data_IF_188238370538
#
_entry.id   IF_188238370538
#
_cell.length_a   1.000
_cell.length_b   1.000
_cell.length_c   1.000
_cell.angle_alpha   90.00
_cell.angle_beta   90.00
_cell.angle_gamma   90.00
#
_symmetry.space_group_name_H-M   'P 1'
#
loop_
_entity.id
_entity.type
_entity.pdbx_description
1 polymer ?
#
# COMPACT_ATOMS: atom_id res chain seq x y z
N UNK A 1 1.87 -22.35 7.73
CA UNK A 1 0.73 -21.70 7.96
C UNK A 1 0.16 -22.71 8.92
N UNK A 2 -1.04 -22.26 9.82
CA UNK A 2 -1.43 -23.01 10.46
C UNK A 2 -3.15 -22.54 9.85
N UNK A 3 -4.17 -23.49 10.37
CA UNK A 3 -5.12 -23.04 9.59
C UNK A 3 -6.49 -23.68 10.87
N UNK A 4 -7.56 -22.78 11.30
CA UNK A 4 -8.35 -22.61 12.27
C UNK A 4 -9.45 -22.76 11.78
N UNK A 5 -10.14 -23.80 12.50
CA UNK A 5 -11.77 -23.69 12.31
C UNK A 5 -12.82 -22.15 12.25
N UNK A 6 -13.59 -22.17 11.31
CA UNK A 6 -14.17 -20.71 11.51
C UNK A 6 -15.30 -20.95 12.18
N UNK A 7 -16.01 -20.25 13.45
CA UNK A 7 -17.12 -20.14 13.72
C UNK A 7 -17.33 -18.81 13.92
N UNK A 8 -18.33 -18.35 14.13
CA UNK A 8 -18.55 -16.82 14.09
C UNK A 8 -18.43 -16.46 15.42
N UNK A 9 -18.47 -16.78 16.39
CA UNK A 9 -17.30 -16.45 17.90
C UNK A 9 -15.79 -16.82 17.40
N UNK A 10 -15.53 -17.11 16.88
CA UNK A 10 -13.79 -17.22 16.65
C UNK A 10 -13.60 -16.37 15.53
N UNK A 11 -13.65 -15.81 14.38
CA UNK A 11 -13.43 -14.84 14.20
C UNK A 11 -13.53 -13.62 14.46
N UNK A 12 -14.83 -13.35 15.26
CA UNK A 12 -14.36 -11.92 16.15
C UNK A 12 -13.36 -12.03 17.43
N UNK A 13 -13.07 -13.07 17.61
CA UNK A 13 -11.45 -13.45 18.42
C UNK A 13 -10.15 -13.52 17.85
N UNK A 14 -10.20 -13.75 16.36
CA UNK A 14 -9.15 -14.00 16.25
C UNK A 14 -8.42 -12.29 15.49
N UNK A 15 -9.59 -11.34 14.91
CA UNK A 15 -8.98 -9.79 14.81
C UNK A 15 -8.11 -9.37 15.70
N UNK A 16 -8.38 -9.50 16.99
CA UNK A 16 -7.88 -8.47 18.40
C UNK A 16 -6.50 -8.84 18.46
N UNK A 17 -6.03 -10.47 18.25
CA UNK A 17 -4.45 -10.77 18.46
C UNK A 17 -3.91 -10.65 17.41
N UNK A 18 -3.75 -9.65 16.82
CA UNK A 18 -2.98 -9.34 15.48
C UNK A 18 -2.01 -10.18 14.98
N UNK A 19 -2.55 -11.56 14.28
CA UNK A 19 -2.92 -12.62 13.72
C UNK A 19 -2.55 -12.24 12.27
N UNK A 20 -1.71 -12.51 11.73
CA UNK A 20 -1.65 -12.77 10.29
C UNK A 20 -2.71 -13.63 9.26
N UNK A 21 -3.93 -12.92 9.20
CA UNK A 21 -4.85 -13.76 8.24
C UNK A 21 -4.61 -13.54 6.87
N UNK A 22 -4.71 -14.92 6.49
CA UNK A 22 -4.41 -14.91 4.87
C UNK A 22 -5.47 -14.97 4.00
N UNK A 23 -6.21 -16.03 4.21
CA UNK A 23 -7.61 -16.13 4.03
C UNK A 23 -8.98 -17.47 4.50
N UNK A 24 -9.71 -17.58 4.25
CA UNK A 24 -10.67 -18.08 4.64
C UNK A 24 -11.37 -19.02 3.44
N UNK A 25 -10.67 -20.46 3.67
CA UNK A 25 -11.11 -21.70 2.83
C UNK A 25 -11.66 -22.62 3.70
N UNK A 26 -13.21 -23.06 3.30
CA UNK A 26 -13.36 -24.81 3.60
C UNK A 26 -13.84 -24.36 4.78
N UNK A 27 -14.39 -23.37 5.13
CA UNK A 27 -14.87 -22.99 6.75
C UNK A 27 -13.59 -23.10 7.70
N UNK A 28 -12.65 -22.86 6.84
CA UNK A 28 -11.51 -22.62 8.00
C UNK A 28 -10.44 -20.96 7.86
N UNK A 29 -10.05 -20.23 8.60
CA UNK A 29 -8.97 -19.07 8.49
C UNK A 29 -8.03 -20.07 8.49
N UNK A 30 -7.25 -19.41 7.72
CA UNK A 30 -5.90 -19.46 7.47
C UNK A 30 -4.64 -18.56 8.04
N UNK A 31 -4.39 -18.50 8.36
CA UNK A 31 -2.55 -17.78 9.41
C UNK A 31 -1.68 -17.99 8.61
N UNK A 32 -0.66 -16.94 8.72
CA UNK A 32 0.67 -16.98 8.66
C UNK A 32 1.01 -17.00 10.14
N UNK A 33 1.89 -17.66 10.64
CA UNK A 33 1.93 -17.87 11.90
C UNK A 33 3.61 -18.55 12.12
N UNK A 34 4.09 -17.50 13.16
CA UNK A 34 5.40 -17.53 13.29
C UNK A 34 5.46 -18.43 15.19
N UNK A 35 6.46 -18.76 15.41
CA UNK A 35 6.48 -19.02 16.87
C UNK A 35 5.89 -18.07 17.97
N UNK A 36 5.53 -16.90 17.61
CA UNK A 36 5.13 -16.27 18.28
C UNK A 36 3.41 -16.30 18.36
N UNK A 37 2.80 -16.08 17.09
CA UNK A 37 1.43 -16.37 16.81
C UNK A 37 0.85 -18.37 17.00
N UNK A 38 1.64 -18.63 17.15
CA UNK A 38 1.67 -20.29 17.66
C UNK A 38 1.16 -19.55 19.45
N UNK A 39 2.47 -19.60 20.19
CA UNK A 39 2.05 -18.90 21.20
C UNK A 39 1.20 -18.48 22.06
N UNK A 40 0.66 -17.55 21.08
CA UNK A 40 -1.03 -16.39 20.95
C UNK A 40 -2.17 -17.25 20.97
N UNK A 41 -2.30 -18.21 19.69
CA UNK A 41 -3.03 -19.06 19.58
C UNK A 41 -3.47 -20.13 20.93
N UNK A 42 -2.39 -20.82 21.03
CA UNK A 42 -2.23 -21.91 23.04
C UNK A 42 -2.46 -20.70 23.60
N UNK A 43 -2.45 -20.04 23.94
CA UNK A 43 -2.49 -18.95 25.20
C UNK A 43 -3.87 -18.27 25.15
N UNK A 44 -4.64 -18.62 23.99
CA UNK A 44 -6.32 -18.56 23.43
C UNK A 44 -6.70 -19.43 23.51
N UNK A 45 -6.21 -20.34 24.03
CA UNK A 45 -6.76 -22.12 23.97
C UNK A 45 -7.59 -22.18 22.33
N UNK A 46 -7.01 -21.67 21.02
CA UNK A 46 -7.19 -21.29 19.75
C UNK A 46 -6.96 -22.63 19.10
N UNK A 47 -7.65 -23.68 19.10
CA UNK A 47 -6.82 -25.13 18.65
C UNK A 47 -6.65 -24.58 17.38
N UNK A 48 -5.77 -25.20 16.27
CA UNK A 48 -5.15 -24.88 15.09
C UNK A 48 -4.24 -26.22 14.11
N UNK A 49 -4.39 -26.21 13.41
CA UNK A 49 -3.55 -27.27 12.40
C UNK A 49 -2.46 -27.13 11.43
N UNK A 50 -1.68 -27.52 11.74
CA UNK A 50 -0.05 -27.09 11.19
C UNK A 50 -0.48 -27.53 9.56
N UNK A 51 -0.46 -26.72 8.51
CA UNK A 51 -1.25 -27.05 6.69
C UNK A 51 0.36 -26.73 5.91
N UNK A 52 1.60 -27.22 6.60
CA UNK A 52 2.82 -27.26 5.77
C UNK A 52 2.64 -27.89 4.24
N UNK A 53 1.63 -28.73 4.19
CA UNK A 53 2.33 -29.49 2.93
C UNK A 53 0.64 -29.16 2.05
N UNK A 54 -0.04 -28.56 2.15
CA UNK A 54 -1.23 -28.13 1.54
C UNK A 54 -0.87 -27.48 0.23
N UNK A 55 -0.28 -26.37 0.83
CA UNK A 55 0.19 -25.15 -0.05
C UNK A 55 1.50 -24.84 -0.49
N UNK A 56 2.19 -25.95 -0.72
CA UNK A 56 3.47 -25.93 -1.50
C UNK A 56 3.91 -24.41 -2.46
N UNK A 57 2.91 -24.05 -3.13
CA UNK A 57 3.45 -22.70 -3.58
C UNK A 57 3.36 -21.39 -2.98
N UNK A 58 2.86 -21.84 -1.42
CA UNK A 58 3.11 -20.89 -0.77
C UNK A 58 4.67 -20.83 0.69
N UNK A 59 5.28 -22.09 0.08
CA UNK A 59 6.36 -22.22 1.28
C UNK A 59 7.97 -22.92 0.33
N UNK A 60 7.21 -22.87 -1.36
CA UNK A 60 8.09 -23.22 -2.09
C UNK A 60 8.61 -22.50 -3.32
N UNK A 61 9.99 -22.45 -3.85
CA UNK A 61 10.10 -21.48 -5.07
C UNK A 61 9.36 -21.10 -5.42
N UNK A 62 9.07 -19.57 -6.06
CA UNK A 62 8.48 -18.48 -6.90
C UNK A 62 7.96 -19.51 -7.96
N UNK A 63 6.78 -19.42 -8.43
CA UNK A 63 6.20 -20.28 -9.87
C UNK A 63 7.65 -18.82 -10.81
N UNK A 64 7.51 -19.66 -11.85
CA UNK A 64 8.54 -18.76 -12.72
C UNK A 64 7.23 -18.71 -13.70
N UNK A 65 7.04 -17.39 -13.95
CA UNK A 65 5.72 -16.41 -14.25
C UNK A 65 6.96 -16.53 -15.82
N UNK A 66 5.71 -15.95 -16.51
CA UNK A 66 6.05 -15.82 -18.12
C UNK A 66 6.99 -14.08 -18.14
N UNK A 67 8.35 -14.66 -17.93
CA UNK A 67 8.78 -12.50 -18.05
C UNK A 67 9.95 -13.19 -16.84
N UNK A 68 10.33 -13.60 -16.14
CA UNK A 68 10.96 -14.15 -15.04
C UNK A 68 10.44 -14.26 -13.67
N UNK A 69 11.35 -14.08 -12.39
CA UNK A 69 10.27 -14.56 -11.19
C UNK A 69 9.43 -13.48 -10.94
N UNK A 70 9.08 -12.66 -11.26
CA UNK A 70 8.20 -11.50 -11.15
C UNK A 70 7.37 -11.47 -11.88
N UNK A 71 7.73 -11.84 -13.26
CA UNK A 71 6.03 -11.82 -14.34
C UNK A 71 6.87 -10.31 -14.77
N UNK A 72 5.00 -9.76 -15.35
CA UNK A 72 5.01 -8.63 -15.80
C UNK A 72 4.77 -7.65 -14.70
N UNK A 73 5.05 -7.77 -13.84
CA UNK A 73 5.63 -6.76 -12.09
C UNK A 73 7.30 -6.58 -12.28
N UNK A 74 6.88 -5.25 -11.84
CA UNK A 74 8.17 -4.58 -11.44
C UNK A 74 9.07 -5.23 -10.26
N UNK A 75 10.52 -5.44 -10.86
CA UNK A 75 11.33 -5.75 -9.48
C UNK A 75 11.90 -4.02 -9.60
N UNK A 76 12.56 -4.09 -8.32
CA UNK A 76 13.26 -2.39 -8.14
C UNK A 76 14.07 -1.50 -9.57
N UNK A 77 14.97 -2.91 -9.77
CA UNK A 77 15.87 -2.27 -11.43
C UNK A 77 14.92 -2.07 -12.30
N UNK A 78 13.90 -2.84 -12.71
CA UNK A 78 13.10 -2.44 -13.93
C UNK A 78 12.41 -1.17 -13.46
N UNK A 79 11.66 -1.30 -12.66
CA UNK A 79 10.88 0.24 -12.21
C UNK A 79 12.32 1.06 -12.21
N UNK A 80 12.91 1.16 -11.92
CA UNK A 80 14.14 2.25 -11.81
C UNK A 80 14.38 2.44 -13.43
N UNK A 81 14.26 1.68 -14.55
CA UNK A 81 15.06 1.76 -15.78
C UNK A 81 13.60 2.15 -16.02
N UNK A 82 12.39 2.24 -16.22
CA UNK A 82 11.09 2.63 -16.63
C UNK A 82 10.93 4.04 -16.11
N UNK A 83 10.86 4.47 -14.88
CA UNK A 83 11.15 5.23 -14.04
C UNK A 83 11.85 6.68 -15.27
N UNK A 84 13.72 6.32 -14.97
CA UNK A 84 14.26 7.24 -16.13
C UNK A 84 14.25 7.13 -17.47
N UNK A 85 13.40 6.30 -18.04
CA UNK A 85 13.11 5.82 -19.62
C UNK A 85 11.71 7.20 -19.84
N UNK A 86 10.91 6.91 -18.71
CA UNK A 86 10.07 8.25 -19.17
C UNK A 86 10.48 9.62 -18.77
N UNK A 87 10.79 10.24 -17.63
CA UNK A 87 11.62 10.83 -17.61
C UNK A 87 12.41 11.58 -19.12
N UNK A 88 13.22 10.49 -19.15
CA UNK A 88 14.22 10.82 -20.91
C UNK A 88 12.99 11.11 -21.88
N UNK A 89 12.13 10.32 -22.09
CA UNK A 89 11.38 10.41 -23.12
C UNK A 89 10.38 11.44 -23.05
N UNK A 90 10.19 12.56 -22.05
CA UNK A 90 9.05 13.19 -21.62
C UNK A 90 10.05 14.38 -20.75
N UNK A 91 11.05 14.73 -21.08
CA UNK A 91 12.10 16.10 -20.06
C UNK A 91 11.25 17.60 -19.64
N UNK A 92 10.67 17.74 -20.69
CA UNK A 92 9.59 19.00 -20.64
C UNK A 92 8.46 18.91 -19.54
N UNK A 93 7.62 18.13 -19.17
CA UNK A 93 6.79 17.66 -18.41
C UNK A 93 7.30 16.30 -17.38
N UNK A 94 8.12 15.72 -17.20
CA UNK A 94 8.32 14.81 -16.40
C UNK A 94 9.98 15.19 -15.43
N UNK A 95 10.00 15.00 -14.35
CA UNK A 95 11.38 14.71 -13.50
C UNK A 95 11.29 14.04 -12.36
N UNK A 96 12.34 13.28 -12.35
CA UNK A 96 12.43 11.95 -11.28
C UNK A 96 13.34 12.58 -10.64
N UNK A 97 12.85 12.82 -9.37
CA UNK A 97 13.56 12.78 -7.41
C UNK A 97 14.30 11.44 -7.07
N UNK A 98 15.01 11.38 -6.43
CA UNK A 98 15.61 10.80 -5.19
C UNK A 98 15.03 11.66 -4.10
N UNK A 99 14.01 10.64 -3.46
CA UNK A 99 13.50 11.29 -2.25
C UNK A 99 14.18 10.84 -1.12
N UNK A 100 14.87 9.59 -0.98
CA UNK A 100 15.01 9.32 0.13
C UNK A 100 16.31 8.26 -0.46
N UNK A 101 16.88 7.67 0.37
CA UNK A 101 17.62 6.10 0.70
C UNK A 101 16.72 4.92 1.79
N UNK A 102 16.90 3.85 0.79
CA UNK A 102 16.01 2.52 1.92
C UNK A 102 17.92 2.42 2.78
N UNK A 103 16.80 1.43 3.71
CA UNK A 103 18.24 0.27 4.41
C UNK A 103 19.37 -0.37 3.51
N UNK A 104 18.62 -0.60 2.98
CA UNK A 104 19.80 -1.40 1.54
C UNK A 104 20.26 -0.99 0.75
N UNK A 105 20.33 0.53 0.79
CA UNK A 105 21.03 1.85 0.09
C UNK A 105 20.19 1.86 -1.85
N UNK A 106 19.00 1.38 -1.30
CA UNK A 106 18.21 1.47 -3.23
C UNK A 106 17.49 3.19 -2.43
N UNK A 107 17.63 3.78 -3.89
CA UNK A 107 16.53 4.93 -4.20
C UNK A 107 15.63 5.03 -4.34
N UNK A 108 14.63 6.02 -3.69
CA UNK A 108 13.47 6.33 -2.99
C UNK A 108 12.99 7.05 -4.16
N UNK A 109 12.04 6.72 -5.55
CA UNK A 109 12.22 7.91 -6.42
C UNK A 109 10.64 8.18 -6.25
N UNK A 110 10.27 9.59 -7.14
CA UNK A 110 9.29 10.45 -6.91
C UNK A 110 9.61 11.03 -8.45
N UNK A 111 8.61 10.66 -9.32
CA UNK A 111 8.10 11.64 -10.52
C UNK A 111 7.55 12.37 -9.95
N UNK A 112 8.09 13.70 -10.27
CA UNK A 112 6.56 14.82 -10.77
C UNK A 112 6.49 15.05 -12.56
N UNK A 113 5.26 15.46 -12.39
CA UNK A 113 4.57 15.24 -13.44
C UNK A 113 3.42 16.94 -13.58
N UNK A 114 4.34 17.64 -14.80
CA UNK A 114 3.49 19.23 -14.85
C UNK A 114 3.67 19.89 -16.09
N UNK A 115 3.12 20.52 -16.84
CA UNK A 115 3.60 21.44 -17.77
C UNK A 115 4.58 22.20 -17.88
N UNK A 116 5.28 22.81 -16.81
CA UNK A 116 6.50 23.04 -16.20
C UNK A 116 7.05 22.62 -15.24
N UNK A 117 7.86 21.19 -15.48
CA UNK A 117 8.06 20.78 -14.17
C UNK A 117 9.76 21.20 -13.91
N UNK A 118 10.49 22.15 -14.18
CA UNK A 118 10.92 22.40 -13.71
C UNK A 118 10.70 23.72 -13.16
N UNK A 119 9.68 24.32 -12.48
CA UNK A 119 9.24 25.34 -11.82
C UNK A 119 8.28 24.53 -11.00
N UNK A 120 7.91 25.53 -9.84
CA UNK A 120 7.53 25.36 -8.68
C UNK A 120 6.28 26.21 -9.01
N UNK A 121 4.82 26.12 -9.15
CA UNK A 121 4.14 26.93 -10.00
C UNK A 121 2.92 26.55 -8.91
N UNK A 122 2.11 27.86 -8.94
CA UNK A 122 0.74 28.46 -7.75
C UNK A 122 -0.35 27.31 -8.47
N UNK A 123 -0.06 25.69 -8.20
CA UNK A 123 -0.96 24.71 -8.72
C UNK A 123 -1.24 24.03 -7.85
N UNK A 124 -2.25 22.93 -7.89
CA UNK A 124 -2.61 21.90 -7.04
C UNK A 124 -1.63 20.99 -7.05
N UNK A 125 -0.85 20.37 -5.96
CA UNK A 125 0.27 19.39 -5.41
C UNK A 125 -0.50 18.09 -5.44
N UNK A 126 -0.46 16.91 -5.85
CA UNK A 126 -1.12 15.55 -5.48
C UNK A 126 -0.04 14.24 -5.42
N UNK A 127 0.18 14.02 -4.37
CA UNK A 127 1.08 13.06 -4.13
C UNK A 127 0.23 11.74 -4.65
N UNK A 128 0.86 10.60 -5.38
CA UNK A 128 0.50 9.19 -5.08
C UNK A 128 1.64 8.61 -4.56
N UNK A 129 1.18 7.37 -3.72
CA UNK A 129 2.28 6.26 -3.23
C UNK A 129 1.79 4.81 -3.82
N UNK A 130 3.07 4.52 -3.61
CA UNK A 130 2.64 2.94 -3.69
C UNK A 130 3.58 2.08 -2.76
N UNK A 131 3.26 0.72 -2.59
CA UNK A 131 4.08 -0.38 -1.93
C UNK A 131 4.64 0.24 -0.86
N UNK A 132 4.23 0.37 0.14
CA UNK A 132 4.63 0.50 1.60
C UNK A 132 4.54 -1.04 2.09
N UNK A 133 3.77 -1.88 1.87
CA UNK A 133 3.88 -3.39 2.20
C UNK A 133 4.24 -4.43 0.62
N UNK A 134 5.72 -5.02 1.09
CA UNK A 134 6.20 -5.92 0.01
C UNK A 134 5.23 -6.58 -0.64
N UNK A 135 4.45 -7.26 -0.01
CA UNK A 135 3.73 -8.46 -0.43
C UNK A 135 2.59 -7.92 -1.72
N UNK A 136 2.24 -6.83 -1.86
CA UNK A 136 1.71 -5.78 -2.73
C UNK A 136 1.86 -5.37 -3.47
N UNK A 137 2.39 -6.77 -4.82
CA UNK A 137 2.78 -5.77 -5.68
C UNK A 137 2.13 -5.10 -6.75
N UNK A 138 0.81 -5.30 -6.76
CA UNK A 138 -0.34 -4.37 -7.51
C UNK A 138 -0.04 -3.12 -7.28
N UNK A 139 0.00 -2.78 -6.12
CA UNK A 139 0.34 -1.51 -5.57
C UNK A 139 1.40 -0.96 -5.77
N UNK A 140 2.14 -1.28 -6.83
CA UNK A 140 3.35 -0.58 -7.75
C UNK A 140 3.11 -0.30 -8.62
N UNK A 141 2.00 -1.14 -9.68
CA UNK A 141 1.89 -1.23 -10.88
C UNK A 141 1.05 -0.19 -11.07
N UNK A 142 0.08 0.12 -10.30
CA UNK A 142 -1.53 1.37 -10.44
C UNK A 142 -0.87 2.62 -10.34
N UNK A 143 0.01 3.15 -9.94
CA UNK A 143 1.13 4.36 -9.74
C UNK A 143 1.93 4.97 -10.71
N UNK A 144 2.92 3.00 -11.10
CA UNK A 144 3.43 4.17 -12.16
C UNK A 144 2.75 3.89 -14.12
N UNK A 145 1.70 3.19 -13.60
CA UNK A 145 1.14 3.11 -15.00
C UNK A 145 0.34 4.80 -15.23
N UNK A 146 -0.38 5.00 -14.07
CA UNK A 146 -0.76 6.49 -13.88
C UNK A 146 0.25 7.29 -14.48
N UNK A 147 1.54 7.22 -13.84
CA UNK A 147 2.65 8.12 -14.44
C UNK A 147 2.64 8.13 -15.79
N UNK A 148 3.01 6.60 -16.40
CA UNK A 148 3.15 6.28 -17.81
C UNK A 148 2.22 7.13 -18.78
N UNK A 149 0.48 6.91 -18.16
CA UNK A 149 -0.38 7.08 -19.22
C UNK A 149 -0.48 8.96 -18.91
N UNK A 150 -0.31 9.63 -17.78
CA UNK A 150 0.02 11.12 -17.97
C UNK A 150 0.99 11.23 -19.12
N UNK A 151 2.01 11.23 -19.11
CA UNK A 151 2.70 11.30 -19.82
C UNK A 151 2.97 11.03 -21.34
N UNK A 152 2.72 9.59 -21.52
CA UNK A 152 2.16 8.90 -22.91
C UNK A 152 1.12 9.79 -23.61
N UNK A 153 0.20 10.11 -22.73
CA UNK A 153 -1.18 10.90 -23.43
C UNK A 153 -1.46 12.29 -23.36
N UNK A 154 -0.36 13.17 -22.77
CA UNK A 154 -0.10 14.58 -22.90
C UNK A 154 -0.83 15.30 -23.97
N UNK A 155 -0.07 14.80 -24.89
CA UNK A 155 0.24 15.69 -26.17
C UNK A 155 -1.71 15.31 -27.35
N UNK A 156 -2.22 13.93 -27.11
CA UNK A 156 -3.16 13.19 -27.49
C UNK A 156 -4.38 13.29 -27.21
N UNK A 157 -4.80 13.59 -25.54
CA UNK A 157 -5.92 13.62 -24.64
C UNK A 157 -6.07 15.05 -24.02
N UNK A 158 -6.99 15.37 -24.30
CA UNK A 158 -7.29 17.18 -23.72
C UNK A 158 -7.77 16.73 -22.25
N UNK A 159 -8.34 15.78 -21.61
CA UNK A 159 -8.13 15.49 -20.48
C UNK A 159 -7.20 15.43 -19.23
N UNK A 160 -5.98 14.61 -19.70
CA UNK A 160 -4.84 14.49 -19.46
C UNK A 160 -4.29 15.29 -19.26
N UNK A 161 -4.03 16.51 -20.83
CA UNK A 161 -3.77 17.63 -20.83
C UNK A 161 -3.76 18.80 -19.45
N UNK A 162 -5.29 18.83 -19.79
CA UNK A 162 -6.07 19.94 -18.53
C UNK A 162 -5.48 19.32 -16.87
N UNK A 163 -4.95 17.98 -16.78
CA UNK A 163 -4.82 17.39 -15.25
C UNK A 163 -3.52 17.89 -15.21
N UNK A 164 -2.47 17.60 -16.33
CA UNK A 164 -1.16 18.23 -16.02
C UNK A 164 -0.82 19.57 -16.40
N UNK A 165 -1.82 20.39 -17.12
CA UNK A 165 -1.83 21.87 -17.55
C UNK A 165 -1.71 22.75 -15.64
N UNK A 166 -2.32 22.07 -15.00
CA UNK A 166 -3.65 22.63 -13.83
C UNK A 166 -3.24 21.81 -12.69
N UNK A 167 -1.92 21.12 -12.53
CA UNK A 167 -1.29 20.82 -11.42
C UNK A 167 -0.32 19.85 -10.96
N UNK A 168 0.53 19.84 -10.46
CA UNK A 168 1.66 19.11 -10.05
C UNK A 168 1.32 17.60 -9.28
N UNK A 169 1.71 16.71 -10.20
CA UNK A 169 1.43 15.23 -9.82
C UNK A 169 2.74 14.39 -9.42
N UNK A 170 2.79 14.16 -8.13
CA UNK A 170 4.33 13.58 -7.66
C UNK A 170 3.86 12.08 -7.55
N UNK A 171 4.33 11.05 -8.10
CA UNK A 171 4.05 9.83 -8.05
C UNK A 171 5.23 9.00 -7.40
N UNK A 172 5.37 8.65 -6.06
CA UNK A 172 6.45 7.64 -6.01
C UNK A 172 6.23 6.49 -5.67
N UNK A 173 6.08 5.39 -6.78
CA UNK A 173 5.17 4.30 -6.82
C UNK A 173 5.77 3.09 -6.26
N UNK A 174 7.22 3.16 -5.20
CA UNK A 174 7.52 2.39 -4.62
C UNK A 174 8.35 2.78 -3.63
N UNK A 175 7.28 2.67 -1.89
CA UNK A 175 8.09 3.46 -0.80
C UNK A 175 9.24 2.46 -0.05
N UNK A 176 8.57 1.03 -0.44
CA UNK A 176 9.00 -0.20 0.14
C UNK A 176 10.63 -1.34 -0.49
N UNK A 177 11.19 -0.53 -1.21
CA UNK A 177 12.47 -0.95 -2.69
C UNK A 177 12.83 -2.40 -1.84
N UNK A 178 13.62 -2.20 -0.62
CA UNK A 178 13.99 -3.40 0.15
C UNK A 178 13.03 -4.75 0.29
N UNK A 179 12.02 -4.24 0.85
CA UNK A 179 10.97 -5.34 1.08
C UNK A 179 10.53 -6.30 -0.02
N UNK A 180 10.21 -5.14 -1.06
CA UNK A 180 9.56 -5.63 -2.29
C UNK A 180 10.45 -6.74 -2.93
N UNK A 181 11.71 -6.43 -3.13
CA UNK A 181 13.30 -7.58 -3.63
C UNK A 181 13.05 -8.58 -2.69
N UNK A 182 13.11 -8.56 -1.47
CA UNK A 182 12.86 -9.81 -0.36
C UNK A 182 11.61 -10.49 -0.42
N UNK A 183 10.58 -9.83 -0.95
CA UNK A 183 9.18 -10.76 -1.08
C UNK A 183 9.29 -11.27 -2.57
N UNK A 184 9.96 -10.60 -3.55
CA UNK A 184 10.41 -11.27 -5.28
C UNK A 184 10.98 -12.48 -5.11
N UNK A 185 12.25 -12.44 -3.89
CA UNK A 185 13.48 -13.04 -4.13
C UNK A 185 12.85 -14.45 -3.27
N UNK A 186 12.47 -14.13 -1.89
CA UNK A 186 13.05 -15.20 -0.88
C UNK A 186 11.35 -15.38 0.13
N UNK A 187 10.73 -14.42 0.11
CA UNK A 187 9.17 -14.96 0.89
C UNK A 187 8.35 -14.38 0.43
N UNK A 188 6.80 -14.54 -0.56
CA UNK A 188 6.03 -13.63 -1.43
C UNK A 188 5.13 -12.84 -0.28
N UNK A 189 5.10 -13.27 1.11
CA UNK A 189 3.93 -12.70 1.85
C UNK A 189 4.90 -11.81 3.00
N UNK A 190 5.86 -11.44 2.53
CA UNK A 190 6.86 -10.32 3.40
C UNK A 190 5.99 -9.35 3.10
N UNK A 191 6.02 -8.40 3.91
CA UNK A 191 4.98 -7.10 4.17
C UNK A 191 5.72 -6.04 4.63
N UNK A 192 6.64 -6.03 5.80
CA UNK A 192 7.53 -5.19 6.35
C UNK A 192 8.70 -4.83 5.27
N UNK A 193 9.23 -3.51 6.27
CA UNK A 193 10.58 -3.13 5.16
C UNK A 193 11.62 -4.10 5.89
N UNK A 194 13.04 -4.07 5.40
CA UNK A 194 13.66 -4.86 6.21
C UNK A 194 15.13 -4.08 7.36
N UNK A 195 14.25 -3.79 8.16
CA UNK A 195 15.25 -3.47 9.60
C UNK A 195 15.41 -4.78 10.31
N UNK A 196 17.14 -4.38 10.77
CA UNK A 196 17.25 -5.57 11.78
C UNK A 196 16.97 -4.82 12.84
N UNK A 197 16.11 -5.58 13.65
CA UNK A 197 15.42 -5.03 15.03
C UNK A 197 16.67 -5.35 16.33
N UNK A 198 16.66 -4.91 17.33
CA UNK A 198 17.32 -5.38 18.49
C UNK A 198 17.32 -6.77 19.21
N UNK A 199 15.97 -7.35 18.85
CA UNK A 199 15.53 -8.79 19.20
C UNK A 199 16.00 -9.93 18.16
N UNK A 200 16.78 -9.22 17.19
CA UNK A 200 16.86 -10.31 16.12
C UNK A 200 15.64 -10.50 14.96
N UNK A 201 14.64 -10.14 14.74
CA UNK A 201 13.26 -9.86 14.26
C UNK A 201 14.05 -8.86 12.87
N UNK A 202 13.39 -9.23 11.88
CA UNK A 202 13.47 -8.25 11.09
C UNK A 202 11.95 -7.52 10.74
N UNK A 203 12.39 -6.21 10.09
CA UNK A 203 11.28 -5.18 9.62
C UNK A 203 10.42 -4.71 10.70
N UNK A 204 9.83 -3.45 10.30
CA UNK A 204 8.77 -2.49 10.29
C UNK A 204 7.59 -2.24 9.37
N UNK A 205 6.50 -2.14 9.65
CA UNK A 205 5.63 -2.01 8.94
C UNK A 205 5.90 -0.77 8.74
N UNK A 206 5.86 0.46 7.64
CA UNK A 206 6.10 1.03 7.47
C UNK A 206 4.91 1.97 7.23
N UNK A 207 3.52 1.68 6.77
CA UNK A 207 1.90 1.91 7.34
C UNK A 207 1.78 2.32 8.56
N UNK A 208 2.93 1.84 9.62
CA UNK A 208 2.18 1.81 10.73
C UNK A 208 3.38 3.12 11.50
N UNK A 209 4.16 3.37 10.90
CA UNK A 209 5.91 4.56 11.24
C UNK A 209 5.47 5.97 11.08
N UNK A 210 4.26 6.66 10.83
CA UNK A 210 4.64 7.84 10.37
C UNK A 210 3.90 8.35 12.01
N UNK A 211 3.89 10.14 11.97
CA UNK A 211 3.36 10.49 13.30
C UNK A 211 2.64 10.69 14.00
N UNK A 212 0.90 10.89 13.43
CA UNK A 212 -0.07 11.12 13.89
C UNK A 212 0.04 10.32 14.59
N UNK A 213 -0.51 10.69 15.43
CA UNK A 213 -1.20 9.07 16.47
C UNK A 213 -0.42 8.01 16.45
N UNK A 214 1.21 8.02 16.45
CA UNK A 214 2.36 6.98 15.86
C UNK A 214 1.66 5.48 17.07
N UNK A 215 1.31 6.16 18.54
CA UNK A 215 1.81 5.13 19.31
C UNK A 215 0.30 5.14 20.36
N UNK A 216 -0.69 5.47 19.57
CA UNK A 216 -1.94 5.78 19.75
C UNK A 216 -2.75 4.69 21.30
N UNK A 217 -2.16 3.78 20.88
CA UNK A 217 -2.73 2.58 21.75
C UNK A 217 -1.90 0.98 20.90
N UNK A 218 -2.46 -0.12 21.56
CA UNK A 218 -1.64 -1.24 21.42
C UNK A 218 -2.74 -2.31 20.11
N UNK A 219 -3.76 -1.36 19.95
CA UNK A 219 -4.59 -2.24 18.87
C UNK A 219 -4.77 -2.48 17.29
N UNK A 220 -4.10 -0.77 16.92
CA UNK A 220 -4.06 -0.36 15.81
C UNK A 220 -2.42 -0.80 15.08
N UNK A 221 -1.11 -0.82 16.14
CA UNK A 221 -0.09 -1.72 15.92
C UNK A 221 0.23 -2.05 17.09
N UNK A 222 1.40 -2.40 16.92
CA UNK A 222 2.59 -3.36 18.05
C UNK A 222 3.61 -2.30 18.42
N UNK A 223 3.95 -2.71 19.32
CA UNK A 223 5.35 -2.46 19.89
C UNK A 223 6.37 -3.28 19.68
N UNK A 224 5.68 -4.95 19.39
CA UNK A 224 6.66 -5.53 19.55
C UNK A 224 7.31 -6.21 18.04
N UNK A 225 8.89 -6.37 17.91
CA UNK A 225 9.24 -6.10 16.83
C UNK A 225 8.80 -7.47 15.79
N UNK A 226 8.88 -8.74 16.92
CA UNK A 226 8.04 -10.13 16.12
C UNK A 226 6.82 -9.64 15.01
N UNK A 227 5.86 -8.72 15.55
CA UNK A 227 4.71 -8.73 15.05
C UNK A 227 4.47 -8.09 13.26
N UNK A 228 3.76 -8.63 12.54
CA UNK A 228 3.56 -7.87 11.31
C UNK A 228 3.27 -6.30 10.95
N UNK A 229 2.31 -5.71 11.77
CA UNK A 229 2.37 -4.19 12.47
C UNK A 229 3.06 -3.67 13.63
N UNK A 230 4.24 -3.95 13.51
CA UNK A 230 5.28 -3.53 14.19
C UNK A 230 5.27 -1.74 13.50
N UNK A 231 5.19 -0.90 15.04
CA UNK A 231 5.31 0.63 14.11
C UNK A 231 7.04 0.84 14.54
N UNK A 232 7.88 0.26 14.89
CA UNK A 232 9.00 0.85 14.75
C UNK A 232 9.22 1.50 16.10
N UNK A 233 10.74 1.65 16.41
CA UNK A 233 10.95 2.51 17.65
C UNK A 233 10.92 3.77 18.09
N UNK A 234 10.36 4.35 16.85
CA UNK A 234 9.73 5.87 17.05
C UNK A 234 9.35 6.34 16.05
N UNK A 235 8.13 7.03 16.20
CA UNK A 235 7.77 8.11 14.86
C UNK A 235 8.28 8.05 13.64
N UNK A 236 8.29 7.88 12.55
CA UNK A 236 9.24 7.89 11.35
C UNK A 236 10.92 7.16 11.66
N UNK A 237 11.27 6.29 12.37
CA UNK A 237 12.03 5.94 13.33
C UNK A 237 13.09 5.14 11.31
N UNK A 238 11.77 4.78 10.23
CA UNK A 238 12.11 4.16 9.47
C UNK A 238 12.83 4.97 8.26
N UNK A 239 14.27 5.23 7.17
CA UNK A 239 14.64 5.93 6.02
C UNK A 239 13.44 6.34 4.94
N UNK A 240 12.47 5.02 4.89
CA UNK A 240 11.20 5.57 4.09
C UNK A 240 10.59 6.48 4.16
N UNK A 241 10.03 5.94 5.51
CA UNK A 241 9.05 6.91 5.89
C UNK A 241 9.02 8.50 6.09
N UNK A 242 10.37 8.28 6.41
CA UNK A 242 11.64 9.80 5.93
C UNK A 242 11.62 10.64 4.52
N UNK A 243 11.22 9.67 4.16
CA UNK A 243 11.53 9.85 2.51
C UNK A 243 10.28 10.56 2.41
N UNK A 244 8.99 10.25 2.38
CA UNK A 244 8.23 10.44 1.99
C UNK A 244 7.46 11.53 3.12
N UNK A 245 7.77 11.58 4.33
CA UNK A 245 7.76 12.79 5.26
C UNK A 245 8.41 14.12 4.92
N UNK A 246 9.59 14.06 4.36
CA UNK A 246 10.44 15.12 3.99
C UNK A 246 10.07 15.56 2.37
N UNK A 247 9.46 15.14 1.46
CA UNK A 247 8.79 15.57 0.10
C UNK A 247 7.59 16.22 1.11
N UNK A 248 6.84 15.45 1.85
CA UNK A 248 5.54 15.90 2.01
C UNK A 248 5.71 17.62 2.57
N UNK A 249 6.48 17.80 3.65
CA UNK A 249 6.41 19.04 4.07
C UNK A 249 7.63 20.12 3.31
N UNK A 250 8.31 19.56 2.23
CA UNK A 250 9.03 20.34 1.40
C UNK A 250 8.00 21.01 0.20
N UNK A 251 6.78 20.26 0.36
CA UNK A 251 5.41 20.61 -0.61
C UNK A 251 4.39 20.88 -0.18
N UNK A 252 3.30 21.43 -0.81
CA UNK A 252 2.12 22.23 -0.31
C UNK A 252 0.80 21.36 -0.87
N UNK A 253 1.15 19.95 -1.09
CA UNK A 253 0.45 18.65 -1.40
C UNK A 253 -1.46 18.88 -0.61
N UNK A 254 -2.76 19.61 -1.80
CA UNK A 254 -3.77 19.40 -1.06
C UNK A 254 -4.35 18.56 -1.61
N UNK A 255 -3.85 16.80 -1.89
CA UNK A 255 -4.37 15.12 -2.03
C UNK A 255 -3.29 14.46 -1.98
N UNK A 256 -3.73 13.18 -0.79
CA UNK A 256 -2.87 12.32 -0.94
C UNK A 256 -3.60 10.54 -1.28
N UNK A 257 -2.32 10.01 -2.36
CA UNK A 257 -3.66 8.60 -2.49
C UNK A 257 -2.62 7.70 -2.11
N UNK A 258 -3.09 6.64 -1.32
CA UNK A 258 -1.81 5.91 -1.12
C UNK A 258 -2.53 4.53 -1.64
N UNK A 259 -1.81 3.62 -2.48
CA UNK A 259 -2.39 1.81 -3.43
C UNK A 259 -1.52 1.04 -2.32
N UNK A 260 -2.71 0.38 -2.15
CA UNK A 260 -2.43 -1.20 -1.10
C UNK A 260 -3.13 -2.57 -1.84
N UNK A 261 -3.11 -3.10 -1.24
CA UNK A 261 -3.87 -4.13 -1.83
C UNK A 261 -3.78 -5.21 -0.70
N UNK A 262 -4.94 -6.55 -0.42
CA UNK A 262 -6.43 -5.89 -0.89
C UNK A 262 -7.50 -5.75 -0.47
N UNK A 263 -8.74 -5.28 -0.65
CA UNK A 263 -9.67 -5.68 -0.18
C UNK A 263 -11.00 -4.88 -1.50
N UNK A 264 -10.61 -4.29 -1.95
CA UNK A 264 -11.09 -3.39 -2.93
C UNK A 264 -12.30 -1.93 -2.37
N UNK A 265 -11.51 -1.33 -1.36
CA UNK A 265 -12.08 -0.48 -1.20
C UNK A 265 -11.76 1.04 -0.62
N UNK A 266 -11.95 2.03 -0.60
CA UNK A 266 -11.50 3.42 -0.76
C UNK A 266 -11.66 3.82 0.92
N UNK A 267 -10.45 3.70 1.53
CA UNK A 267 -10.18 4.34 3.16
C UNK A 267 -9.87 5.78 3.11
N UNK A 268 -10.73 6.06 4.01
CA UNK A 268 -9.95 7.61 4.42
C UNK A 268 -10.21 7.76 5.71
N UNK A 269 -9.40 8.36 6.54
CA UNK A 269 -9.62 8.58 7.93
C UNK A 269 -10.60 8.85 8.84
N UNK A 270 -10.85 8.81 10.03
CA UNK A 270 -9.64 8.16 10.70
C UNK A 270 -9.36 6.46 10.78
N UNK A 271 -8.24 6.38 10.88
CA UNK A 271 -7.63 4.60 11.45
C UNK A 271 -7.66 4.73 12.56
N UNK A 272 -7.42 5.22 13.39
CA UNK A 272 -6.50 5.61 14.60
C UNK A 272 -7.99 5.01 15.62
N UNK A 273 -9.44 5.87 14.98
CA UNK A 273 -11.04 5.82 16.17
C UNK A 273 -11.55 5.78 15.57
N UNK A 274 -12.88 5.43 15.86
CA UNK A 274 -13.78 5.16 15.16
C UNK A 274 -14.61 6.62 15.03
N UNK A 275 -14.81 7.32 15.50
CA UNK A 275 -14.90 8.66 15.78
C UNK A 275 -14.41 9.82 14.13
N UNK A 276 -15.86 10.39 13.83
CA UNK A 276 -15.78 11.04 12.23
C UNK A 276 -14.65 12.04 12.42
N UNK A 277 -14.26 12.28 11.15
CA UNK A 277 -13.15 13.52 10.81
C UNK A 277 -14.52 14.67 11.07
N UNK A 278 -13.13 15.83 11.39
CA UNK A 278 -14.34 17.45 10.59
C UNK A 278 -14.54 17.67 9.25
N UNK A 279 -13.77 16.87 8.46
CA UNK A 279 -14.21 16.58 7.23
C UNK A 279 -15.27 15.44 6.62
N UNK A 280 -15.59 14.94 7.49
CA UNK A 280 -16.54 13.42 7.14
C UNK A 280 -17.02 13.89 5.47
N UNK A 281 -18.12 14.35 5.64
CA UNK A 281 -18.69 14.74 4.75
C UNK A 281 -18.26 14.89 2.97
N UNK A 282 -16.76 15.54 3.15
CA UNK A 282 -15.73 15.89 1.87
C UNK A 282 -15.02 14.58 1.50
N UNK A 283 -14.56 14.13 2.59
CA UNK A 283 -14.34 12.47 2.66
C UNK A 283 -15.06 11.65 1.67
N UNK A 284 -16.42 11.39 2.45
CA UNK A 284 -17.06 10.96 2.38
C UNK A 284 -17.71 10.58 0.53
N UNK A 285 -17.68 12.08 0.17
CA UNK A 285 -18.35 12.42 -1.15
C UNK A 285 -17.12 11.97 -2.55
N UNK A 286 -15.82 12.55 -2.03
CA UNK A 286 -15.00 12.02 -2.62
C UNK A 286 -14.59 11.21 -3.05
N UNK A 287 -14.81 9.55 -1.55
CA UNK A 287 -14.55 8.34 -2.09
C UNK A 287 -16.19 7.89 -2.66
N UNK A 288 -17.02 8.94 -2.32
CA UNK A 288 -18.20 7.93 -3.67
C UNK A 288 -17.66 8.57 -5.03
N UNK A 289 -17.36 9.59 -5.55
CA UNK A 289 -17.66 10.12 -7.02
C UNK A 289 -16.38 9.06 -7.29
N UNK A 290 -14.99 8.62 -6.61
CA UNK A 290 -14.08 7.71 -7.27
C UNK A 290 -14.49 6.51 -7.17
N UNK A 291 -15.56 6.17 -6.23
CA UNK A 291 -16.03 4.80 -6.31
C UNK A 291 -17.14 4.24 -7.76
N UNK A 292 -17.96 5.53 -8.04
CA UNK A 292 -18.89 5.40 -8.83
C UNK A 292 -17.79 5.64 -10.21
N UNK A 293 -16.70 6.24 -10.44
CA UNK A 293 -16.08 6.51 -11.44
C UNK A 293 -15.30 5.01 -11.92
N UNK A 294 -14.84 4.47 -10.83
CA UNK A 294 -14.38 3.12 -11.07
C UNK A 294 -15.24 2.23 -11.24
N UNK A 295 -16.10 1.91 -11.01
CA UNK A 295 -17.52 1.03 -11.48
C UNK A 295 -17.48 1.24 -12.72
N UNK A 296 -18.19 2.60 -13.22
CA UNK A 296 -18.53 2.74 -14.57
C UNK A 296 -17.50 2.50 -15.72
N UNK A 297 -16.59 1.73 -15.40
CA UNK A 297 -15.27 0.97 -16.14
C UNK A 297 -15.71 -0.31 -16.22
N UNK A 298 -15.53 -1.08 -15.52
CA UNK A 298 -16.11 -2.46 -15.47
C UNK A 298 -16.55 -2.80 -14.68
N UNK A 299 -18.08 -2.46 -14.62
CA UNK A 299 -18.77 -2.95 -13.21
C UNK A 299 -18.28 -3.27 -11.94
N UNK A 300 -16.86 -3.40 -11.29
CA UNK A 300 -16.52 -3.54 -10.29
C UNK A 300 -16.65 -2.73 -9.21
N UNK A 301 -17.34 -3.30 -8.25
CA UNK A 301 -17.82 -2.42 -7.27
C UNK A 301 -17.04 -2.06 -5.92
N UNK A 302 -16.03 -0.55 -5.73
CA UNK A 302 -15.57 -0.81 -4.44
C UNK A 302 -16.00 -0.41 -3.84
N UNK A 303 -16.34 -0.34 -1.82
CA UNK A 303 -16.59 0.09 -0.74
C UNK A 303 -15.87 1.01 -0.59
N UNK A 304 -16.82 1.89 0.19
CA UNK A 304 -15.62 2.91 0.75
C UNK A 304 -16.05 3.48 2.42
N UNK A 305 -14.91 4.18 2.93
CA UNK A 305 -15.47 4.24 4.56
C UNK A 305 -14.87 4.90 5.19
N UNK A 306 -14.82 5.69 6.60
CA UNK A 306 -13.41 5.39 7.16
C UNK A 306 -12.95 4.05 7.87
N UNK A 307 -11.43 4.33 7.47
CA UNK A 307 -10.58 3.25 7.87
C UNK A 307 -10.77 2.24 8.51
N UNK A 308 -11.02 2.94 10.24
CA UNK A 308 -11.28 2.16 11.51
C UNK A 308 -12.56 1.47 11.62
N UNK A 309 -13.56 2.01 10.86
CA UNK A 309 -15.13 1.15 10.29
C UNK A 309 -15.10 0.11 9.55
N UNK A 310 -14.51 0.66 8.18
CA UNK A 310 -14.79 0.04 7.01
C UNK A 310 -13.49 -0.97 6.91
N UNK A 311 -12.55 -1.00 7.47
CA UNK A 311 -11.04 -1.93 7.74
C UNK A 311 -10.97 -2.43 9.02
N UNK A 312 -9.89 -2.02 10.03
CA UNK A 312 -9.36 -2.57 11.24
C UNK A 312 -8.34 -1.33 11.77
N UNK A 313 -8.70 -0.85 13.12
CA UNK A 313 -7.86 0.05 13.14
C UNK A 313 -6.09 0.07 13.14
N UNK A 314 -5.88 1.21 13.10
CA UNK A 314 -4.38 1.23 12.54
C UNK A 314 -3.97 2.72 12.94
N UNK A 315 -3.05 2.39 13.73
CA UNK A 315 -1.82 3.99 13.97
C UNK A 315 -0.82 4.40 13.61
N UNK A 316 -0.61 5.55 13.01
CA UNK A 316 0.48 5.91 12.38
C UNK A 316 0.90 5.58 11.23
N UNK A 317 -0.76 5.32 10.49
CA UNK A 317 -0.95 5.23 9.24
C UNK A 317 -0.26 6.22 8.12
N UNK A 318 -0.44 6.85 7.01
CA UNK A 318 -0.27 7.68 6.03
C UNK A 318 -1.58 8.32 6.02
N UNK A 319 -2.45 8.35 5.69
CA UNK A 319 -3.59 8.97 6.04
C UNK A 319 -4.54 9.85 6.72
N UNK A 320 -3.95 8.96 7.82
CA UNK A 320 -4.69 9.64 9.30
C UNK A 320 -3.14 11.10 9.29
N UNK A 321 -1.99 10.82 9.27
CA UNK A 321 -0.56 11.80 9.32
C UNK A 321 -0.92 12.62 8.21
N UNK A 322 -1.41 12.52 6.77
CA UNK A 322 -1.57 13.54 6.09
C UNK A 322 -2.37 14.73 6.47
N UNK A 323 -3.71 13.80 6.97
CA UNK A 323 -5.04 14.50 6.98
C UNK A 323 -4.73 15.34 8.63
N UNK A 324 -4.06 14.53 9.70
CA UNK A 324 -3.85 14.97 10.44
C UNK A 324 -3.10 16.44 11.08
N UNK A 325 -1.81 16.10 9.62
CA UNK A 325 -0.81 17.23 10.11
C UNK A 325 -1.10 18.35 9.36
N UNK A 326 -1.87 18.43 7.99
CA UNK A 326 -1.73 19.35 7.02
C UNK A 326 -3.66 19.87 6.50
N UNK A 327 -4.17 18.74 7.04
CA UNK A 327 -5.61 18.54 7.02
C UNK A 327 -6.13 18.66 5.50
N UNK A 328 -5.62 17.84 4.57
CA UNK A 328 -5.70 17.53 3.30
C UNK A 328 -6.59 16.49 3.04
N UNK A 329 -7.16 15.99 2.23
CA UNK A 329 -7.87 14.70 1.65
C UNK A 329 -7.40 13.93 1.23
N UNK A 330 -7.11 12.38 2.24
CA UNK A 330 -6.40 11.77 2.04
C UNK A 330 -6.94 9.89 2.14
N UNK A 331 -6.27 9.06 1.08
CA UNK A 331 -7.22 7.98 0.80
C UNK A 331 -6.28 6.64 0.47
N UNK A 332 -6.53 5.50 1.16
CA UNK A 332 -5.89 4.01 1.27
C UNK A 332 -6.74 3.84 -0.05
N UNK A 333 -5.99 3.38 -1.38
CA UNK A 333 -6.82 2.42 -1.93
C UNK A 333 -6.72 0.70 -2.20
N UNK A 334 -7.25 0.56 -1.51
CA UNK A 334 -6.60 -1.33 -1.15
C UNK A 334 -7.65 -1.56 -2.38
N UNK A 335 -6.52 -1.98 -3.60
CA UNK A 335 -6.63 -3.09 -4.64
C UNK A 335 -7.60 -3.99 -5.13
N UNK A 336 -8.04 -4.38 -6.22
CA UNK A 336 -8.33 -5.73 -5.68
C UNK A 336 -7.37 -6.99 -6.13
N UNK A 337 -8.26 -7.97 -5.03
CA UNK A 337 -9.33 -8.84 -5.20
C UNK A 337 -10.07 -8.04 -3.79
N UNK A 338 -11.37 -8.25 -3.94
CA UNK A 338 -12.06 -8.29 -2.63
C UNK A 338 -11.58 -8.82 -1.52
N UNK A 339 -11.19 -10.29 -2.11
CA UNK A 339 -10.83 -11.04 -0.44
C UNK A 339 -9.54 -12.31 -1.03
N UNK A 340 -9.05 -13.17 -0.05
CA UNK A 340 -8.28 -13.86 -0.54
C UNK A 340 -8.61 -15.05 -1.90
N UNK A 341 -10.33 -15.69 -1.97
CA UNK A 341 -10.37 -16.39 -2.53
C UNK A 341 -10.22 -15.87 -4.17
N UNK A 342 -10.25 -14.40 -4.48
CA UNK A 342 -9.89 -13.89 -6.20
C UNK A 342 -8.72 -13.87 -5.88
N UNK A 343 -7.42 -13.88 -5.21
CA UNK A 343 -6.49 -14.13 -5.58
C UNK A 343 -5.60 -13.40 -4.22
N UNK A 344 -6.03 -12.53 -3.29
CA UNK A 344 -5.22 -11.92 -2.43
C UNK A 344 -4.20 -11.39 -3.02
N UNK A 345 -3.36 -11.00 -1.98
CA UNK A 345 -1.48 -10.35 -2.41
C UNK A 345 -1.13 -11.29 -3.97
N UNK A 346 -2.19 -12.45 -4.57
CA UNK A 346 -1.27 -13.22 -5.88
C UNK A 346 -2.38 -12.48 -7.10
N UNK A 347 -2.20 -11.21 -7.40
CA UNK A 347 -3.07 -10.85 -8.64
C UNK A 347 -2.40 -11.81 -9.92
N UNK A 348 -3.40 -11.99 -11.12
CA UNK A 348 -2.74 -12.26 -11.95
C UNK A 348 -1.94 -11.12 -12.97
N UNK A 349 -1.16 -11.02 -13.55
CA UNK A 349 -0.50 -10.44 -14.41
C UNK A 349 -1.62 -9.55 -15.33
N UNK A 350 -2.32 -10.99 -15.81
CA UNK A 350 -3.59 -10.28 -16.67
C UNK A 350 -4.33 -9.23 -15.99
N UNK A 351 -4.33 -8.82 -14.58
CA UNK A 351 -5.12 -7.93 -13.76
C UNK A 351 -4.89 -6.89 -13.92
N UNK A 352 -3.03 -6.57 -14.30
CA UNK A 352 -2.72 -5.24 -13.92
C UNK A 352 -3.44 -4.28 -14.70
N UNK A 353 -3.59 -4.24 -16.22
CA UNK A 353 -4.01 -3.32 -17.24
C UNK A 353 -5.49 -3.02 -16.80
N UNK A 354 -6.43 -4.07 -16.58
CA UNK A 354 -7.76 -3.87 -15.87
C UNK A 354 -8.21 -3.22 -14.57
N UNK A 355 -7.40 -3.32 -13.39
CA UNK A 355 -7.01 -2.89 -12.13
C UNK A 355 -6.50 -1.23 -12.39
N UNK A 356 -5.58 -1.09 -13.17
CA UNK A 356 -5.30 0.58 -13.70
C UNK A 356 -6.09 1.19 -14.31
N UNK A 357 -6.73 0.56 -15.36
CA UNK A 357 -7.95 1.65 -16.16
C UNK A 357 -9.25 1.90 -15.32
N UNK A 358 -9.65 0.93 -14.22
CA UNK A 358 -10.92 1.19 -13.02
C UNK A 358 -10.06 2.37 -12.32
N UNK A 359 -9.10 2.46 -12.20
CA UNK A 359 -8.36 3.44 -11.14
C UNK A 359 -8.01 4.74 -11.69
N UNK A 360 -7.57 4.96 -13.22
CA UNK A 360 -7.59 5.80 -14.00
C UNK A 360 -8.82 7.20 -13.66
N UNK A 361 -9.97 6.98 -13.94
CA UNK A 361 -10.82 8.09 -14.02
C UNK A 361 -11.05 8.97 -12.36
N UNK A 362 -10.46 7.66 -11.13
CA UNK A 362 -11.17 8.27 -10.05
C UNK A 362 -9.76 9.67 -9.32
#
# INVERSE_FOLDING_TARGET
>A
IVSVERTPRLAARLQPLGLDLLFEWDNKVYILAGPRDLRTLDRNHIPYLTESNKFPALTSSPVLLQGGINGDYHSYLELEADLQDLERAHPEIARLYTIGMSLENRKIYALKISDNVALDEEEAEVLFLGCHHAREWISVEVPFLLAKHLLENYASDAAVRRAVDQSEVWIAPLINPDGLEYSIRFYRYWRKNRRLNVDGNFGVDLNRNYGYNWAYDNEGSSPEPAAEVYRGSAPFSEPETRAVRDLFVQREFQALVTYHSYSQVILYPWGYTASPTDKEDLHRSLAADMAILMEAVNGRLYGFGPSAQSSYLTNGDTTDWAFGVAGIPAYTIELPPVDQLGGGFFNAERDITPVFKENLPA
#
